data_IF_905847678937
#
_entry.id   IF_905847678937
#
_cell.length_a   1.000
_cell.length_b   1.000
_cell.length_c   1.000
_cell.angle_alpha   90.00
_cell.angle_beta   90.00
_cell.angle_gamma   90.00
#
_symmetry.space_group_name_H-M   'P 1'
#
loop_
_entity.id
_entity.type
_entity.pdbx_description
1 polymer ?
#
# COMPACT_ATOMS: atom_id res chain seq x y z
N UNK A 1 -37.13 26.37 -25.63
CA UNK A 1 -36.02 26.15 -24.35
C UNK A 1 -36.11 25.85 -23.43
N UNK A 2 -35.33 24.80 -22.79
CA UNK A 2 -35.96 23.76 -21.84
C UNK A 2 -35.88 24.76 -20.25
N UNK A 3 -36.70 24.54 -19.46
CA UNK A 3 -36.96 24.75 -18.08
C UNK A 3 -35.89 23.73 -17.23
N UNK A 4 -35.01 24.04 -16.61
CA UNK A 4 -33.74 23.61 -15.86
C UNK A 4 -34.80 23.39 -14.37
N UNK A 5 -34.99 21.89 -14.28
CA UNK A 5 -35.93 21.88 -12.97
C UNK A 5 -35.09 22.07 -11.93
N UNK A 6 -35.34 23.12 -10.79
CA UNK A 6 -34.87 23.27 -9.63
C UNK A 6 -34.23 22.00 -9.15
N UNK A 7 -32.95 21.86 -8.25
CA UNK A 7 -32.78 20.76 -8.31
C UNK A 7 -33.27 20.93 -6.34
N UNK A 8 -33.72 19.59 -6.08
CA UNK A 8 -34.01 20.22 -4.87
C UNK A 8 -32.54 20.25 -3.63
N UNK A 9 -32.82 21.32 -2.39
CA UNK A 9 -31.54 21.38 -1.88
C UNK A 9 -31.74 20.27 -0.82
N UNK A 10 -30.67 19.33 -0.56
CA UNK A 10 -30.09 18.70 0.43
C UNK A 10 -30.25 19.41 2.07
N UNK A 11 -31.01 18.28 2.65
CA UNK A 11 -31.66 18.42 4.27
C UNK A 11 -30.21 18.58 4.83
N UNK A 12 -29.94 19.61 6.03
CA UNK A 12 -28.83 20.24 6.62
C UNK A 12 -28.04 18.75 7.13
N UNK A 13 -28.97 18.11 7.55
CA UNK A 13 -28.53 16.45 8.42
C UNK A 13 -27.89 15.91 7.27
N UNK A 14 -28.43 15.87 5.89
CA UNK A 14 -27.02 14.99 4.99
C UNK A 14 -25.73 15.85 4.88
N UNK A 15 -25.83 17.20 4.52
CA UNK A 15 -24.54 18.13 4.44
C UNK A 15 -23.63 18.04 6.12
N UNK A 16 -24.49 18.01 6.98
CA UNK A 16 -23.31 17.80 7.96
C UNK A 16 -23.30 16.30 8.51
N UNK A 17 -23.64 15.17 8.09
CA UNK A 17 -22.78 13.99 7.72
C UNK A 17 -21.94 13.52 6.66
N UNK A 18 -22.15 14.48 5.60
CA UNK A 18 -21.33 13.97 4.71
C UNK A 18 -19.63 14.96 4.87
N UNK A 19 -19.91 16.51 6.04
CA UNK A 19 -18.78 16.69 6.25
C UNK A 19 -18.12 16.03 7.24
N UNK A 20 -18.78 15.72 8.16
CA UNK A 20 -18.18 14.88 8.75
C UNK A 20 -17.26 13.26 8.55
N UNK A 21 -18.03 13.10 7.60
CA UNK A 21 -17.13 11.55 7.15
C UNK A 21 -15.67 12.22 6.23
N UNK A 22 -16.16 13.59 5.32
CA UNK A 22 -15.00 14.23 4.60
C UNK A 22 -13.92 14.72 5.83
N UNK A 23 -14.46 14.77 6.98
CA UNK A 23 -13.11 15.59 8.05
C UNK A 23 -12.88 14.26 8.77
N UNK A 24 -13.01 12.92 8.40
CA UNK A 24 -12.32 11.80 8.53
C UNK A 24 -13.08 11.46 9.68
N UNK A 25 -14.46 11.69 10.48
CA UNK A 25 -15.16 10.97 11.08
C UNK A 25 -15.31 9.40 10.37
N UNK A 26 -15.43 8.88 11.65
CA UNK A 26 -15.50 7.41 10.91
C UNK A 26 -16.91 7.04 10.17
N UNK A 27 -17.09 6.35 9.00
CA UNK A 27 -18.30 6.10 8.49
C UNK A 27 -19.03 5.36 8.87
N UNK A 28 -19.72 5.68 10.39
CA UNK A 28 -20.85 4.99 10.46
C UNK A 28 -22.21 3.84 10.02
N UNK A 29 -22.93 3.32 10.06
CA UNK A 29 -24.09 3.15 9.39
C UNK A 29 -25.26 4.14 9.35
N UNK A 30 -25.28 5.10 10.53
CA UNK A 30 -25.99 6.37 11.35
C UNK A 30 -25.76 7.46 9.98
N UNK A 31 -24.27 7.52 9.71
CA UNK A 31 -23.76 8.42 9.33
C UNK A 31 -23.93 8.69 7.53
N UNK A 32 -23.70 6.99 7.44
CA UNK A 32 -24.55 6.88 5.84
C UNK A 32 -25.55 7.26 5.08
N UNK A 33 -26.24 6.62 6.05
CA UNK A 33 -27.83 6.39 5.92
C UNK A 33 -28.33 7.80 5.99
N UNK A 34 -27.84 8.46 6.89
CA UNK A 34 -28.11 10.30 7.23
C UNK A 34 -27.32 10.36 5.43
N UNK A 35 -26.34 10.59 5.33
CA UNK A 35 -26.33 11.16 4.09
C UNK A 35 -26.66 10.76 2.71
N UNK A 36 -27.08 9.67 2.58
CA UNK A 36 -27.67 8.82 1.47
C UNK A 36 -29.35 9.33 1.72
N UNK A 37 -29.70 9.78 2.82
CA UNK A 37 -31.07 9.99 3.33
C UNK A 37 -32.07 9.30 2.89
N UNK A 38 -31.50 7.95 3.49
CA UNK A 38 -32.39 6.87 3.76
C UNK A 38 -32.20 5.99 5.17
N UNK A 39 -33.30 5.25 5.45
CA UNK A 39 -33.39 4.30 6.78
C UNK A 39 -31.88 3.84 7.29
N UNK A 40 -31.41 3.82 8.17
CA UNK A 40 -30.66 3.22 9.04
C UNK A 40 -31.34 1.36 8.67
N UNK A 41 -31.89 0.93 8.80
CA UNK A 41 -32.31 -0.12 8.62
C UNK A 41 -32.58 -0.77 7.18
N UNK A 42 -32.82 -0.30 6.59
CA UNK A 42 -32.92 -0.21 4.53
C UNK A 42 -31.15 -0.03 4.49
N UNK A 43 -30.89 0.62 5.29
CA UNK A 43 -28.93 0.59 4.69
C UNK A 43 -28.32 -0.85 4.98
N UNK A 44 -28.54 -1.43 5.91
CA UNK A 44 -29.10 -2.44 7.14
C UNK A 44 -29.30 -3.77 6.00
N UNK A 45 -30.46 -3.94 5.54
CA UNK A 45 -30.72 -5.09 5.06
C UNK A 45 -30.31 -5.27 3.42
N UNK A 46 -29.94 -4.13 2.76
CA UNK A 46 -28.87 -3.74 1.65
C UNK A 46 -27.55 -4.49 1.64
N UNK A 47 -27.16 -3.92 2.78
CA UNK A 47 -25.33 -4.30 3.25
C UNK A 47 -25.13 -5.76 3.79
N UNK A 48 -26.50 -6.34 4.26
CA UNK A 48 -26.47 -7.92 3.95
C UNK A 48 -26.65 -8.75 2.72
N UNK A 49 -27.71 -7.93 1.90
CA UNK A 49 -28.01 -8.62 0.51
C UNK A 49 -27.11 -8.70 -0.02
N UNK A 50 -25.97 -7.48 -0.32
CA UNK A 50 -24.57 -7.48 -0.72
C UNK A 50 -23.51 -7.89 -0.48
N UNK A 51 -23.68 -8.41 0.70
CA UNK A 51 -22.48 -8.98 1.52
C UNK A 51 -21.13 -7.84 2.05
N UNK A 52 -21.40 -6.77 2.19
CA UNK A 52 -20.82 -6.08 2.23
C UNK A 52 -20.19 -6.17 3.76
N UNK A 53 -18.89 -6.33 3.58
CA UNK A 53 -17.70 -6.71 5.42
C UNK A 53 -17.59 -5.26 6.05
N UNK A 54 -17.92 -5.45 6.92
CA UNK A 54 -18.47 -4.52 7.98
C UNK A 54 -16.73 -4.17 9.14
N UNK A 55 -16.34 -2.91 9.03
CA UNK A 55 -15.98 -2.36 9.98
C UNK A 55 -16.80 -2.20 11.51
N UNK A 56 -16.58 -2.67 12.62
CA UNK A 56 -17.38 -2.67 13.88
C UNK A 56 -16.97 -1.30 14.22
N UNK A 57 -16.82 0.13 14.16
CA UNK A 57 -16.26 1.37 14.50
C UNK A 57 -16.43 1.30 16.41
N UNK A 58 -17.55 0.57 16.68
CA UNK A 58 -18.58 0.69 17.87
C UNK A 58 -16.94 0.30 18.72
N UNK A 59 -16.41 -0.31 18.47
CA UNK A 59 -14.66 -0.78 19.07
C UNK A 59 -13.69 0.19 19.04
N UNK A 60 -12.87 0.83 19.92
CA UNK A 60 -11.99 1.99 19.92
C UNK A 60 -10.87 1.57 19.12
N UNK A 61 -10.36 0.67 18.94
CA UNK A 61 -9.24 -0.09 18.14
C UNK A 61 -9.32 0.27 16.64
N UNK A 62 -10.26 -0.20 16.16
CA UNK A 62 -11.51 0.38 14.78
C UNK A 62 -11.64 1.63 14.73
N UNK A 63 -11.88 2.35 15.21
CA UNK A 63 -11.80 3.64 15.23
C UNK A 63 -10.55 4.37 15.12
N UNK A 64 -9.46 4.15 15.89
CA UNK A 64 -7.99 4.51 15.76
C UNK A 64 -7.72 4.04 14.73
N UNK A 65 -7.48 2.97 14.30
CA UNK A 65 -6.60 2.20 12.96
C UNK A 65 -7.38 2.80 11.83
N UNK A 66 -8.95 3.38 11.81
CA UNK A 66 -9.17 4.42 10.75
C UNK A 66 -8.83 5.78 10.68
N UNK A 67 -8.58 6.47 12.03
CA UNK A 67 -7.86 7.82 11.58
C UNK A 67 -6.50 7.50 11.49
N UNK A 68 -5.91 6.58 11.77
CA UNK A 68 -4.33 6.37 11.53
C UNK A 68 -4.10 6.09 10.08
N UNK A 69 -5.03 5.24 9.54
CA UNK A 69 -5.43 5.42 8.22
C UNK A 69 -5.57 6.20 7.04
N UNK A 70 -6.83 7.39 8.06
CA UNK A 70 -6.76 8.23 6.90
C UNK A 70 -5.53 9.94 7.22
N UNK A 71 -4.91 9.63 8.47
CA UNK A 71 -3.93 10.38 8.43
C UNK A 71 -2.61 9.96 7.52
N UNK A 72 -2.41 8.81 7.38
CA UNK A 72 -1.63 8.20 6.66
C UNK A 72 -2.01 8.42 5.09
N UNK A 73 -3.26 8.56 4.54
CA UNK A 73 -3.57 8.56 3.69
C UNK A 73 -3.56 10.22 3.05
N UNK A 74 -3.60 11.06 3.86
CA UNK A 74 -3.71 12.61 3.71
C UNK A 74 -2.35 12.91 3.51
N UNK A 75 -1.36 12.29 4.24
CA UNK A 75 0.08 12.60 4.64
C UNK A 75 0.52 12.05 2.66
N UNK A 76 0.06 10.99 2.29
CA UNK A 76 0.71 10.70 0.95
C UNK A 76 0.25 11.51 -0.21
N UNK A 77 -1.16 11.51 0.15
CA UNK A 77 -2.00 12.62 -0.88
C UNK A 77 -1.54 14.12 -0.68
N UNK A 78 -1.16 14.47 0.31
CA UNK A 78 -1.29 16.10 0.62
C UNK A 78 0.14 16.75 0.17
N UNK A 79 0.99 15.97 -0.72
CA UNK A 79 1.52 16.85 -1.62
C UNK A 79 1.77 17.78 -2.50
N UNK A 80 0.37 18.24 -2.70
CA UNK A 80 0.18 19.01 -3.18
C UNK A 80 -0.39 20.33 -2.56
N UNK A 81 0.42 21.42 -2.92
CA UNK A 81 0.62 22.57 -2.30
C UNK A 81 -0.51 23.40 -1.81
N UNK A 82 -0.93 23.19 -0.77
CA UNK A 82 -1.92 24.81 -0.43
C UNK A 82 -1.55 25.03 1.41
N UNK A 83 -0.94 26.27 1.01
CA UNK A 83 -0.16 27.05 1.86
C UNK A 83 -1.43 26.97 3.36
N UNK A 84 -0.18 27.31 4.34
CA UNK A 84 -0.27 27.90 5.56
C UNK A 84 -1.73 28.41 6.38
N UNK A 85 -2.19 27.54 7.32
CA UNK A 85 -1.93 28.39 8.67
C UNK A 85 -1.68 27.71 10.21
N UNK A 86 -0.50 28.50 10.35
CA UNK A 86 -0.36 28.16 12.10
C UNK A 86 -1.17 28.46 12.87
N UNK A 87 -1.72 27.69 13.69
CA UNK A 87 -2.40 28.13 15.02
C UNK A 87 -1.32 27.37 16.16
N UNK A 88 -0.63 27.70 16.83
CA UNK A 88 -0.07 27.18 18.18
C UNK A 88 -1.43 27.50 19.50
N UNK A 89 -1.25 26.57 19.98
CA UNK A 89 -2.51 27.00 21.51
C UNK A 89 -2.40 25.67 22.33
N UNK A 90 -1.57 25.61 23.32
CA UNK A 90 -1.08 24.74 24.58
C UNK A 90 -2.09 24.40 25.59
N UNK A 91 -1.80 23.66 26.08
CA UNK A 91 -2.36 23.02 28.21
C UNK A 91 -4.39 22.52 27.83
N UNK A 92 -4.30 21.56 28.56
CA UNK A 92 -4.13 21.22 29.65
C UNK A 92 -4.48 19.82 30.39
N UNK A 93 -3.32 19.28 31.17
CA UNK A 93 -3.70 18.18 31.93
C UNK A 93 -4.93 17.94 32.81
N UNK A 94 -5.44 16.62 33.03
CA UNK A 94 -6.18 16.58 34.36
C UNK A 94 -5.74 15.10 34.34
N UNK A 95 -5.13 14.62 35.41
CA UNK A 95 -4.57 13.31 36.04
C UNK A 95 -5.80 12.52 36.76
N UNK A 96 -5.21 10.92 36.92
CA UNK A 96 -5.70 10.29 38.14
C UNK A 96 -6.30 9.18 38.04
N UNK A 97 -5.63 7.81 38.13
CA UNK A 97 -5.63 6.75 39.51
C UNK A 97 -5.47 5.97 39.06
N UNK A 98 -4.34 5.51 40.01
CA UNK A 98 -3.94 4.21 40.13
C UNK A 98 -4.77 3.09 40.36
N UNK A 99 -4.44 1.64 40.05
CA UNK A 99 -3.96 0.52 40.49
C UNK A 99 -3.03 -0.38 40.72
N UNK A 100 -2.59 -0.44 41.40
CA UNK A 100 -1.73 -1.49 41.77
C UNK A 100 -1.79 -2.75 42.08
N UNK A 101 -1.84 -3.90 41.39
CA UNK A 101 -1.48 -5.20 42.20
C UNK A 101 -0.69 -6.14 41.29
N UNK A 102 0.27 -6.23 42.50
CA UNK A 102 1.46 -7.33 42.36
C UNK A 102 0.63 -8.73 41.92
N UNK A 103 1.41 -9.47 41.05
CA UNK A 103 2.15 -10.86 41.41
C UNK A 103 1.95 -11.88 40.29
N UNK A 104 2.64 -12.70 40.16
CA UNK A 104 2.86 -14.27 39.75
C UNK A 104 2.33 -14.59 38.45
N UNK A 105 3.78 -15.03 37.48
CA UNK A 105 4.41 -16.22 36.90
C UNK A 105 3.56 -17.04 37.14
N UNK A 106 3.52 -17.55 36.07
CA UNK A 106 3.19 -19.12 36.00
C UNK A 106 1.80 -19.77 35.14
N UNK A 107 1.51 -20.36 34.17
CA UNK A 107 2.41 -21.64 33.70
C UNK A 107 1.80 -21.96 32.37
N UNK A 108 2.90 -22.77 31.36
CA UNK A 108 2.85 -22.52 29.97
C UNK A 108 1.43 -23.73 29.67
N UNK A 109 1.24 -23.43 28.65
CA UNK A 109 0.35 -25.04 27.68
C UNK A 109 0.52 -24.24 25.96
N UNK A 110 1.55 -24.77 25.82
CA UNK A 110 1.82 -24.41 24.29
C UNK A 110 1.15 -25.61 23.32
N UNK A 111 -0.36 -25.08 22.65
CA UNK A 111 -0.74 -25.97 21.90
C UNK A 111 -0.13 -25.59 20.38
N UNK A 112 1.26 -26.58 20.53
CA UNK A 112 1.49 -26.69 18.95
C UNK A 112 0.46 -26.66 18.08
N UNK A 113 -0.19 -26.39 17.19
CA UNK A 113 -0.96 -26.75 15.74
C UNK A 113 0.38 -27.22 15.32
N UNK A 114 0.78 -28.80 15.21
CA UNK A 114 0.86 -29.24 13.96
C UNK A 114 0.43 -29.60 12.86
N UNK A 115 0.35 -28.25 11.73
CA UNK A 115 -0.04 -28.71 10.43
C UNK A 115 0.78 -29.77 9.93
N UNK A 116 0.45 -30.64 9.42
CA UNK A 116 0.72 -31.73 8.79
C UNK A 116 0.47 -31.29 7.64
N UNK A 117 1.82 -31.39 6.74
CA UNK A 117 1.89 -32.11 5.35
C UNK A 117 1.32 -31.85 3.89
N UNK A 118 1.17 -31.63 3.18
CA UNK A 118 0.77 -31.24 2.17
C UNK A 118 1.57 -30.47 1.40
N UNK A 119 3.21 -30.80 1.47
CA UNK A 119 4.04 -30.32 0.24
C UNK A 119 3.77 -30.89 -1.17
N UNK A 120 2.90 -30.44 -2.13
CA UNK A 120 2.78 -30.68 -3.36
C UNK A 120 4.27 -29.67 -3.74
N UNK A 121 4.75 -30.46 -3.92
CA UNK A 121 6.27 -30.86 -4.86
C UNK A 121 6.01 -30.47 -5.98
N UNK A 122 6.00 -29.24 -6.76
CA UNK A 122 6.14 -29.13 -8.15
C UNK A 122 7.65 -28.23 -8.00
N UNK A 123 8.56 -28.85 -8.69
CA UNK A 123 9.99 -28.63 -8.49
C UNK A 123 10.78 -27.44 -9.13
N UNK A 124 11.59 -26.73 -8.66
CA UNK A 124 12.46 -26.25 -9.28
C UNK A 124 13.63 -26.19 -8.86
N UNK A 125 14.59 -26.83 -9.06
CA UNK A 125 15.85 -27.51 -8.94
C UNK A 125 16.04 -25.69 -9.98
N UNK A 126 16.96 -24.48 -8.84
CA UNK A 126 17.02 -22.94 -9.68
C UNK A 126 17.56 -22.42 -8.54
N UNK A 127 18.87 -22.29 -9.31
CA UNK A 127 20.07 -21.51 -8.34
C UNK A 127 19.86 -20.37 -8.08
N UNK A 128 20.30 -19.70 -6.68
CA UNK A 128 19.76 -18.46 -6.12
C UNK A 128 20.18 -17.35 -6.44
N UNK A 129 20.83 -17.30 -7.95
CA UNK A 129 21.58 -16.11 -8.54
C UNK A 129 20.35 -15.40 -9.55
N UNK A 130 19.73 -16.20 -9.94
CA UNK A 130 18.76 -15.26 -10.90
C UNK A 130 17.42 -15.07 -10.62
N UNK A 131 17.02 -15.41 -9.81
CA UNK A 131 15.68 -15.35 -9.35
C UNK A 131 14.64 -14.42 -9.13
N UNK A 132 14.21 -14.06 -10.24
CA UNK A 132 12.70 -12.91 -10.89
C UNK A 132 12.83 -12.54 -8.93
N UNK A 133 12.83 -10.81 -8.97
CA UNK A 133 12.83 -10.63 -7.52
C UNK A 133 10.94 -10.42 -7.67
N UNK A 134 10.17 -10.03 -8.79
CA UNK A 134 9.09 -10.01 -8.89
C UNK A 134 8.34 -11.45 -8.98
N UNK A 135 8.55 -12.64 -9.15
CA UNK A 135 8.58 -13.68 -8.73
C UNK A 135 8.60 -14.22 -7.22
N UNK A 136 9.69 -13.31 -6.49
CA UNK A 136 10.07 -13.57 -5.24
C UNK A 136 8.83 -13.04 -4.65
N UNK A 137 8.55 -11.60 -4.87
CA UNK A 137 7.22 -10.68 -4.51
C UNK A 137 5.78 -11.75 -4.33
N UNK A 138 5.55 -12.07 -5.67
CA UNK A 138 4.65 -12.94 -6.15
C UNK A 138 4.35 -13.71 -4.98
N UNK A 139 5.16 -14.32 -4.73
CA UNK A 139 5.31 -15.82 -3.90
C UNK A 139 5.22 -15.60 -2.15
N UNK A 140 5.44 -14.21 -1.69
CA UNK A 140 5.51 -13.68 -0.30
C UNK A 140 4.48 -12.81 -0.03
N UNK A 141 3.47 -11.87 -1.31
CA UNK A 141 2.54 -11.80 -1.22
C UNK A 141 1.23 -12.70 -0.98
N UNK A 142 1.84 -13.80 -1.81
CA UNK A 142 0.35 -15.09 -1.88
C UNK A 142 0.22 -15.65 -0.59
N UNK A 143 2.00 -16.26 -0.14
CA UNK A 143 1.66 -16.45 1.41
C UNK A 143 1.03 -15.32 2.66
N UNK A 144 1.33 -14.07 2.47
CA UNK A 144 0.90 -12.76 3.22
C UNK A 144 -0.57 -13.50 3.32
N UNK A 145 -1.51 -13.16 2.10
CA UNK A 145 -2.63 -12.90 2.04
C UNK A 145 -3.30 -14.75 2.37
N UNK A 146 -2.86 -15.93 2.09
CA UNK A 146 -3.45 -16.76 2.49
C UNK A 146 -3.48 -16.82 4.67
N UNK A 147 -2.43 -16.47 4.47
CA UNK A 147 -2.11 -16.05 6.41
C UNK A 147 -3.26 -15.28 7.08
N UNK A 148 -3.15 -14.07 6.20
CA UNK A 148 -4.32 -13.53 6.46
C UNK A 148 -5.82 -14.29 6.08
N UNK A 149 -6.18 -14.38 5.36
CA UNK A 149 -7.73 -15.11 5.20
C UNK A 149 -7.85 -16.14 6.55
N UNK A 150 -6.87 -17.05 6.66
CA UNK A 150 -6.57 -18.28 7.79
C UNK A 150 -7.20 -17.28 8.77
N UNK A 151 -6.74 -16.33 9.55
CA UNK A 151 -6.74 -15.18 10.12
C UNK A 151 -8.64 -14.36 10.54
N UNK A 152 -8.78 -14.38 9.21
CA UNK A 152 -10.40 -14.10 8.95
C UNK A 152 -11.35 -15.24 9.53
N UNK A 153 -10.77 -16.33 8.94
CA UNK A 153 -11.66 -17.22 9.50
C UNK A 153 -11.37 -17.75 10.93
N UNK A 154 -10.51 -17.67 11.54
CA UNK A 154 -10.09 -17.49 13.33
C UNK A 154 -11.07 -16.55 13.68
N UNK A 155 -10.98 -15.06 13.22
CA UNK A 155 -11.68 -14.12 14.23
C UNK A 155 -13.23 -14.10 14.06
N UNK A 156 -13.80 -15.00 12.86
CA UNK A 156 -14.82 -15.63 12.16
C UNK A 156 -15.85 -16.16 13.08
N UNK A 157 -14.84 -17.14 13.69
CA UNK A 157 -15.14 -18.21 14.77
C UNK A 157 -15.38 -17.62 15.92
N UNK A 158 -14.81 -16.53 16.20
CA UNK A 158 -14.71 -15.97 17.83
C UNK A 158 -13.92 -16.34 18.45
N UNK A 159 -12.37 -16.52 17.84
CA UNK A 159 -11.51 -16.80 18.52
C UNK A 159 -10.32 -15.64 18.81
N UNK A 160 -9.40 -15.62 19.60
CA UNK A 160 -8.94 -14.40 19.61
C UNK A 160 -7.59 -14.76 18.56
N UNK A 161 -7.00 -13.46 17.90
CA UNK A 161 -6.34 -13.71 17.15
C UNK A 161 -4.97 -13.18 17.75
N UNK A 162 -4.11 -14.06 18.10
CA UNK A 162 -2.54 -13.78 18.68
C UNK A 162 -1.74 -12.76 17.76
N UNK A 163 -1.36 -11.96 19.40
CA UNK A 163 -1.38 -10.42 18.55
C UNK A 163 0.41 -10.90 18.10
N UNK A 164 1.04 -11.97 18.44
CA UNK A 164 2.25 -12.22 17.98
C UNK A 164 1.86 -13.04 15.90
N UNK A 165 1.38 -12.90 15.36
CA UNK A 165 0.75 -13.38 14.57
C UNK A 165 0.29 -12.29 13.84
N UNK A 166 -0.33 -11.41 13.85
CA UNK A 166 -0.41 -9.64 13.56
C UNK A 166 0.89 -8.97 13.33
N UNK A 167 1.43 -9.20 14.60
CA UNK A 167 2.82 -8.29 14.31
C UNK A 167 4.00 -8.89 13.50
N UNK A 168 4.14 -10.33 13.33
CA UNK A 168 4.55 -11.19 12.11
C UNK A 168 4.48 -10.62 10.75
N UNK A 169 2.75 -10.39 10.58
CA UNK A 169 2.76 -10.35 8.98
C UNK A 169 2.70 -9.00 8.96
N UNK A 170 2.54 -8.02 9.89
CA UNK A 170 3.32 -6.96 9.80
C UNK A 170 4.88 -6.40 9.77
N UNK A 171 5.60 -7.29 10.22
CA UNK A 171 7.12 -7.25 9.42
C UNK A 171 7.42 -7.73 8.33
N UNK A 172 6.79 -8.59 8.14
CA UNK A 172 6.63 -9.26 6.81
C UNK A 172 6.15 -7.99 5.70
N UNK A 173 5.27 -7.40 5.43
CA UNK A 173 4.60 -6.24 4.75
C UNK A 173 5.96 -5.31 4.77
N UNK A 174 6.22 -4.74 6.13
CA UNK A 174 7.29 -3.42 5.85
C UNK A 174 8.72 -3.94 5.14
N UNK A 175 9.06 -5.38 5.39
CA UNK A 175 9.72 -5.70 4.45
C UNK A 175 9.43 -6.11 3.16
N UNK A 176 8.45 -6.23 2.50
CA UNK A 176 8.06 -6.16 1.28
C UNK A 176 7.64 -5.20 0.58
N UNK A 177 7.81 -3.66 1.52
CA UNK A 177 7.55 -2.59 0.75
C UNK A 177 9.11 -2.38 0.79
N UNK A 178 10.21 -2.68 1.83
CA UNK A 178 11.50 -3.00 1.48
C UNK A 178 11.89 -3.21 0.38
N UNK A 179 11.89 -4.76 -0.50
CA UNK A 179 12.15 -5.22 -1.20
C UNK A 179 11.78 -4.68 -2.45
N UNK A 180 10.11 -4.19 -2.83
CA UNK A 180 10.19 -2.98 -3.84
C UNK A 180 10.96 -2.11 -4.18
N UNK A 181 11.29 -1.08 -2.83
CA UNK A 181 12.27 0.21 -3.22
C UNK A 181 13.29 -0.68 -3.50
N UNK A 182 14.04 -2.04 -3.12
CA UNK A 182 15.10 -2.91 -4.17
C UNK A 182 15.08 -3.15 -5.19
N UNK A 183 13.76 -3.83 -5.57
CA UNK A 183 13.76 -3.82 -6.98
C UNK A 183 13.59 -2.71 -7.92
N UNK A 184 12.45 -1.46 -7.67
CA UNK A 184 13.06 -0.51 -8.04
C UNK A 184 14.35 0.50 -8.34
N UNK A 185 15.23 0.30 -7.34
CA UNK A 185 16.56 0.09 -7.13
C UNK A 185 17.45 -0.16 -8.62
N UNK A 186 17.49 -1.60 -8.85
CA UNK A 186 17.91 -2.08 -9.28
C UNK A 186 17.52 -2.18 -10.62
N UNK A 187 16.30 -1.56 -10.96
CA UNK A 187 15.91 -1.59 -12.64
C UNK A 187 16.27 -0.24 -12.73
N UNK A 188 16.49 0.68 -12.09
CA UNK A 188 17.20 2.20 -12.10
C UNK A 188 18.56 1.89 -12.78
N UNK A 189 19.34 1.50 -11.94
CA UNK A 189 21.04 1.03 -12.21
C UNK A 189 21.07 0.11 -13.27
N UNK A 190 19.82 -1.04 -13.97
CA UNK A 190 19.90 -1.76 -15.05
C UNK A 190 19.95 -1.18 -16.35
N UNK A 191 18.91 0.24 -16.30
CA UNK A 191 18.77 0.93 -17.42
C UNK A 191 20.06 2.30 -17.44
N UNK A 192 20.42 2.40 -16.37
CA UNK A 192 22.19 3.50 -16.30
C UNK A 192 23.16 2.27 -16.54
N UNK A 193 23.31 1.13 -16.83
CA UNK A 193 24.15 0.72 -16.88
C UNK A 193 23.99 0.36 -18.33
N UNK A 194 23.07 -0.28 -18.76
CA UNK A 194 22.73 -0.43 -20.62
C UNK A 194 22.38 1.53 -21.11
N UNK A 195 22.13 2.50 -20.54
CA UNK A 195 22.74 3.79 -21.14
C UNK A 195 24.16 3.86 -21.52
N UNK A 196 24.98 3.54 -20.65
CA UNK A 196 26.26 3.85 -20.19
C UNK A 196 26.76 2.81 -21.46
N UNK A 197 26.47 1.41 -21.81
CA UNK A 197 27.10 0.93 -22.43
C UNK A 197 26.70 1.15 -24.11
N UNK A 198 25.22 1.58 -24.22
CA UNK A 198 24.97 2.24 -25.75
C UNK A 198 26.06 3.37 -26.13
N UNK A 199 26.15 4.43 -24.79
CA UNK A 199 26.91 5.30 -25.22
C UNK A 199 27.99 5.03 -25.88
N UNK A 200 29.27 4.42 -25.17
CA UNK A 200 30.23 3.36 -25.12
C UNK A 200 30.28 2.56 -26.66
N UNK A 201 28.99 1.92 -27.14
CA UNK A 201 28.69 1.76 -28.45
C UNK A 201 28.88 2.55 -29.63
N UNK A 202 27.63 3.57 -29.48
CA UNK A 202 27.76 5.00 -30.05
C UNK A 202 29.04 5.71 -30.25
N UNK A 203 30.11 5.77 -28.95
CA UNK A 203 30.97 6.43 -29.53
C UNK A 203 32.35 5.75 -30.25
N UNK A 204 32.23 4.40 -30.23
CA UNK A 204 32.92 3.53 -30.84
C UNK A 204 32.80 3.58 -32.60
N UNK A 205 31.31 3.62 -32.72
CA UNK A 205 30.77 3.86 -33.65
C UNK A 205 30.97 5.41 -34.93
N UNK A 206 31.26 6.34 -33.96
CA UNK A 206 31.69 7.68 -34.22
C UNK A 206 33.06 7.59 -34.55
N UNK A 207 34.12 7.39 -33.66
CA UNK A 207 35.57 7.24 -33.99
C UNK A 207 35.76 6.20 -35.32
N UNK A 208 34.36 5.21 -35.73
CA UNK A 208 35.33 4.26 -37.14
C UNK A 208 34.79 5.43 -37.93
N UNK A 209 33.24 5.59 -38.07
CA UNK A 209 33.29 6.86 -39.15
C UNK A 209 34.27 8.02 -39.56
N UNK A 210 34.84 8.70 -38.43
CA UNK A 210 35.60 9.79 -38.00
C UNK A 210 36.91 8.89 -39.30
N UNK A 211 37.39 7.88 -38.83
CA UNK A 211 38.13 7.00 -39.15
C UNK A 211 38.20 6.98 -40.64
N UNK A 212 36.97 6.13 -41.54
CA UNK A 212 36.81 6.19 -42.75
C UNK A 212 36.74 7.32 -43.54
N UNK A 213 36.01 8.52 -42.99
CA UNK A 213 35.50 9.68 -43.42
C UNK A 213 37.31 10.49 -43.81
N UNK A 214 38.02 10.25 -42.85
CA UNK A 214 39.54 10.66 -43.39
C UNK A 214 39.98 9.74 -44.30
N UNK A 215 40.23 8.23 -44.47
CA UNK A 215 40.53 7.65 -45.27
C UNK A 215 40.00 7.58 -47.02
N UNK A 216 38.26 7.84 -46.86
CA UNK A 216 38.02 8.46 -48.00
C UNK A 216 38.33 9.82 -48.40
N UNK A 217 38.74 10.46 -47.64
CA UNK A 217 39.19 12.20 -48.07
C UNK A 217 40.38 12.11 -48.80
N UNK A 218 41.50 11.41 -47.83
CA UNK A 218 42.43 11.11 -48.50
C UNK A 218 42.93 10.06 -50.04
N UNK A 219 41.80 9.03 -50.16
CA UNK A 219 41.98 8.91 -51.43
C UNK A 219 41.42 9.84 -52.49
N UNK A 220 40.32 10.38 -52.06
CA UNK A 220 40.24 11.79 -52.75
C UNK A 220 40.99 12.84 -53.55
N UNK A 221 41.86 13.02 -52.63
CA UNK A 221 42.80 14.09 -52.84
C UNK A 221 43.97 13.36 -53.69
N UNK A 222 44.48 12.06 -53.18
CA UNK A 222 45.23 11.41 -53.92
C UNK A 222 44.83 11.32 -55.70
N UNK A 223 43.21 10.95 -55.88
CA UNK A 223 43.11 10.88 -57.24
C UNK A 223 42.80 11.81 -58.13
N UNK A 224 42.77 12.98 -57.01
CA UNK A 224 42.45 14.51 -58.02
C UNK A 224 43.92 14.90 -58.25
N UNK A 225 45.00 14.74 -57.51
CA UNK A 225 46.34 14.47 -57.91
C UNK A 225 46.98 14.09 -59.37
N UNK A 226 46.62 12.98 -59.57
CA UNK A 226 46.48 12.01 -60.51
C UNK A 226 46.27 12.15 -61.52
N UNK A 227 45.25 12.88 -62.03
CA UNK A 227 44.08 13.72 -63.35
C UNK A 227 44.81 15.20 -63.35
#
# INVERSE_FOLDING_TARGET
MTKTKARRPLPVAQWLAARAIAEGEPPTRKLIAQVLGCNETTLYERAALEGWKRLDFRRHDVKEAHRMFVAVALEEYGGGEAGGASSEGGAAGVGGAGIDAHGDAQDADGVSVTYADRTDADGADGSAADEDPVAVLARCASFVARRVDALIVLADDGRRIPKTEIDTLGAMMRMMERWEAIAAERTKQAEAQSDEDLAAVLERIDDRIVALAEELAGQLVARRAVA
#
